data_IF_319792549527
#
_entry.id   IF_319792549527
#
_cell.length_a   1.000
_cell.length_b   1.000
_cell.length_c   1.000
_cell.angle_alpha   90.00
_cell.angle_beta   90.00
_cell.angle_gamma   90.00
#
_symmetry.space_group_name_H-M   'P 1'
#
loop_
_entity.id
_entity.type
_entity.pdbx_description
1 polymer ?
#
# COMPACT_ATOMS: atom_id res chain seq x y z
N UNK A 1 40.84 -49.52 88.04
CA UNK A 1 40.25 -50.25 87.82
C UNK A 1 38.90 -49.86 87.97
N UNK A 2 37.70 -50.39 87.49
CA UNK A 2 36.09 -50.23 86.89
C UNK A 2 36.19 -49.82 85.08
N UNK A 3 36.42 -50.82 84.17
CA UNK A 3 35.41 -51.29 83.44
C UNK A 3 33.96 -50.85 82.42
N UNK A 4 34.38 -50.90 81.16
CA UNK A 4 33.70 -50.15 80.31
C UNK A 4 32.54 -51.09 80.38
N UNK A 5 31.70 -50.35 79.70
CA UNK A 5 30.63 -51.58 78.87
C UNK A 5 29.95 -51.09 77.30
N UNK A 6 29.67 -51.77 76.52
CA UNK A 6 29.63 -51.62 75.13
C UNK A 6 28.07 -52.19 74.81
N UNK A 7 27.56 -51.63 73.37
CA UNK A 7 26.69 -51.47 72.95
C UNK A 7 25.84 -50.21 73.02
N UNK A 8 25.24 -49.63 72.03
CA UNK A 8 23.91 -50.32 70.82
C UNK A 8 24.58 -49.39 69.59
N UNK A 9 24.10 -50.32 68.39
CA UNK A 9 23.60 -49.84 67.11
C UNK A 9 22.36 -49.66 67.02
N UNK A 10 21.80 -49.11 66.19
CA UNK A 10 20.71 -48.40 66.00
C UNK A 10 20.34 -46.81 66.01
N UNK A 11 20.44 -46.08 65.19
CA UNK A 11 19.46 -45.14 64.48
C UNK A 11 20.26 -44.85 63.22
N UNK A 12 20.11 -45.62 62.23
CA UNK A 12 20.16 -44.93 60.86
C UNK A 12 18.17 -44.24 60.69
N UNK A 13 18.36 -43.12 60.59
CA UNK A 13 17.28 -42.39 59.88
C UNK A 13 17.61 -40.55 60.19
N UNK A 14 17.59 -40.35 58.89
CA UNK A 14 16.83 -38.91 58.62
C UNK A 14 18.14 -37.73 58.69
N UNK A 15 19.66 -37.87 57.82
CA UNK A 15 19.87 -36.53 57.23
C UNK A 15 19.37 -36.31 55.99
N UNK A 16 18.51 -36.65 55.13
CA UNK A 16 17.91 -36.08 53.85
C UNK A 16 17.51 -34.53 53.79
N UNK A 17 18.56 -33.91 53.12
CA UNK A 17 17.82 -32.80 52.61
C UNK A 17 18.63 -31.42 52.98
N UNK A 18 19.91 -30.62 52.23
CA UNK A 18 20.14 -30.34 52.00
C UNK A 18 20.55 -30.12 50.34
N UNK A 19 19.80 -30.12 49.21
CA UNK A 19 20.05 -30.18 47.82
C UNK A 19 20.61 -28.40 47.59
N UNK A 20 21.90 -28.15 47.89
CA UNK A 20 22.36 -27.10 47.40
C UNK A 20 21.93 -26.61 45.68
N UNK A 21 21.31 -26.81 45.09
CA UNK A 21 20.80 -26.65 43.46
C UNK A 21 20.33 -25.43 43.75
N UNK A 22 21.20 -24.13 44.12
CA UNK A 22 21.04 -22.68 43.58
C UNK A 22 20.98 -22.17 42.35
N UNK A 23 19.81 -22.65 42.02
CA UNK A 23 18.91 -22.40 41.09
C UNK A 23 18.58 -20.96 41.17
N UNK A 24 19.66 -20.24 40.16
CA UNK A 24 20.08 -18.73 39.88
C UNK A 24 18.73 -18.37 39.23
N UNK A 25 17.65 -17.83 39.51
CA UNK A 25 16.30 -17.16 37.97
C UNK A 25 17.00 -16.76 37.38
N UNK A 26 17.63 -16.79 36.36
CA UNK A 26 18.14 -15.94 34.90
C UNK A 26 16.82 -15.23 34.88
N UNK A 27 16.89 -13.64 35.36
CA UNK A 27 15.72 -13.27 35.07
C UNK A 27 16.28 -12.67 33.84
N UNK A 28 15.34 -13.63 32.83
CA UNK A 28 15.00 -13.09 31.74
C UNK A 28 14.58 -11.87 31.33
N UNK A 29 15.54 -10.41 31.49
CA UNK A 29 14.82 -9.74 30.98
C UNK A 29 14.58 -9.60 29.58
N UNK A 30 12.99 -9.46 29.73
CA UNK A 30 12.28 -9.55 28.04
C UNK A 30 12.73 -7.90 27.70
N UNK A 31 14.24 -8.34 26.93
CA UNK A 31 14.49 -7.13 25.84
C UNK A 31 13.19 -7.15 24.93
N UNK A 32 12.84 -6.34 25.22
CA UNK A 32 11.64 -6.03 24.18
C UNK A 32 12.88 -4.71 23.20
N UNK A 33 13.62 -5.92 22.36
CA UNK A 33 14.07 -5.00 21.14
C UNK A 33 13.21 -4.17 20.77
N UNK A 34 13.44 -2.34 20.46
CA UNK A 34 12.60 -1.81 20.26
C UNK A 34 12.17 -2.26 18.52
N UNK A 35 10.71 -2.51 18.70
CA UNK A 35 10.11 -3.05 17.63
C UNK A 35 10.76 -2.73 16.13
N UNK A 36 11.40 -3.18 15.82
CA UNK A 36 11.80 -2.70 14.56
C UNK A 36 10.65 -2.25 13.46
N UNK A 37 9.94 -1.06 13.12
CA UNK A 37 8.84 -0.63 12.19
C UNK A 37 9.21 -1.44 10.96
N UNK A 38 8.20 -1.58 10.42
CA UNK A 38 8.53 -2.04 8.99
C UNK A 38 7.10 -2.41 8.37
N UNK A 39 7.21 -2.60 6.68
CA UNK A 39 6.23 -2.79 6.11
C UNK A 39 6.20 -4.36 5.62
N UNK A 40 5.62 -4.80 6.22
CA UNK A 40 5.39 -6.66 5.88
C UNK A 40 4.49 -7.24 5.05
N UNK A 41 5.20 -7.90 3.88
CA UNK A 41 4.42 -7.90 2.59
C UNK A 41 3.95 -9.50 3.25
N UNK A 42 1.99 -9.60 3.63
CA UNK A 42 1.49 -10.43 3.78
C UNK A 42 0.85 -11.77 2.61
N UNK A 43 0.58 -11.10 1.69
CA UNK A 43 0.37 -12.29 0.74
C UNK A 43 0.50 -11.31 -0.68
N UNK A 44 1.01 -12.20 -1.65
CA UNK A 44 1.23 -11.89 -3.02
C UNK A 44 0.25 -12.75 -3.93
N UNK A 45 0.12 -12.69 -5.22
CA UNK A 45 -0.34 -12.73 -6.50
C UNK A 45 0.36 -12.67 -7.38
N UNK A 46 0.86 -13.52 -8.08
CA UNK A 46 1.26 -13.53 -9.42
C UNK A 46 2.92 -13.05 -9.27
N UNK A 47 3.52 -12.07 -9.96
CA UNK A 47 4.66 -11.40 -9.92
C UNK A 47 4.84 -10.39 -9.27
N UNK A 48 5.48 -10.59 -7.88
CA UNK A 48 5.85 -9.04 -7.25
C UNK A 48 7.25 -9.34 -6.70
N UNK A 49 7.87 -8.05 -6.98
CA UNK A 49 9.43 -7.96 -6.99
C UNK A 49 9.64 -6.98 -5.58
N UNK A 50 10.40 -7.39 -4.55
CA UNK A 50 11.10 -6.81 -3.70
C UNK A 50 12.19 -6.43 -3.58
N UNK A 51 12.71 -4.85 -4.14
CA UNK A 51 14.22 -4.83 -3.72
C UNK A 51 14.91 -4.99 -5.47
N UNK A 52 14.06 -5.47 -6.66
CA UNK A 52 14.62 -5.52 -7.73
C UNK A 52 14.62 -7.79 -7.41
N UNK A 53 14.79 -8.55 -6.50
CA UNK A 53 14.28 -9.63 -6.52
C UNK A 53 12.95 -9.64 -5.83
N UNK A 54 11.99 -11.54 -6.76
CA UNK A 54 10.94 -11.47 -6.78
C UNK A 54 10.55 -11.70 -4.70
N UNK A 55 9.51 -11.02 -4.19
CA UNK A 55 9.13 -10.95 -3.19
C UNK A 55 8.60 -12.10 -2.78
N UNK A 56 8.96 -12.31 -1.36
CA UNK A 56 8.02 -13.59 -0.37
C UNK A 56 7.02 -12.85 0.56
N UNK A 57 6.30 -14.12 0.78
CA UNK A 57 5.51 -13.70 2.25
C UNK A 57 6.54 -13.81 3.55
N UNK A 58 6.36 -12.62 4.61
CA UNK A 58 7.13 -12.29 5.56
C UNK A 58 8.25 -11.31 4.71
N UNK A 59 8.75 -10.69 3.99
CA UNK A 59 9.36 -9.62 3.59
C UNK A 59 8.98 -8.46 4.18
N UNK A 60 10.33 -7.64 4.70
CA UNK A 60 10.42 -6.55 5.36
C UNK A 60 10.79 -5.55 5.42
N UNK A 61 9.81 -4.11 4.97
CA UNK A 61 10.62 -2.75 4.82
C UNK A 61 10.57 -2.12 5.42
N UNK A 62 11.86 -2.04 5.99
CA UNK A 62 12.48 -1.63 7.32
C UNK A 62 13.17 0.13 7.15
N UNK A 63 13.71 0.17 5.87
CA UNK A 63 14.38 1.54 5.40
C UNK A 63 13.85 2.44 4.32
N UNK A 64 13.83 3.28 3.97
CA UNK A 64 13.95 4.67 3.22
C UNK A 64 14.64 3.53 2.30
N UNK A 65 13.63 4.27 1.16
CA UNK A 65 14.26 3.70 -0.61
C UNK A 65 13.26 2.50 -0.87
N UNK A 66 13.31 1.57 0.78
CA UNK A 66 13.06 -0.05 0.07
C UNK A 66 11.35 0.08 -0.68
N UNK A 67 11.14 -0.75 -1.64
CA UNK A 67 9.84 -0.83 -2.68
C UNK A 67 9.30 -2.33 -2.54
N UNK A 68 8.44 -2.32 -2.94
CA UNK A 68 7.63 -3.38 -3.54
C UNK A 68 6.76 -2.96 -4.80
N UNK A 69 6.98 -3.75 -5.46
CA UNK A 69 6.52 -3.76 -6.97
C UNK A 69 5.47 -5.00 -7.50
N UNK A 70 4.51 -4.71 -8.06
CA UNK A 70 3.38 -5.54 -8.63
C UNK A 70 3.61 -5.45 -10.34
N UNK A 71 3.53 -6.59 -11.14
CA UNK A 71 3.41 -6.81 -12.34
C UNK A 71 2.26 -6.89 -12.75
N UNK A 72 1.81 -7.25 -14.06
CA UNK A 72 0.62 -7.55 -14.93
C UNK A 72 0.11 -8.59 -14.06
N UNK A 73 -1.46 -8.45 -13.90
CA UNK A 73 -2.62 -9.47 -12.98
C UNK A 73 -1.64 -9.91 -12.19
N UNK A 74 -1.13 -9.18 -11.45
CA UNK A 74 -0.29 -9.18 -10.03
C UNK A 74 -0.50 -8.24 -8.80
N UNK A 75 -0.80 -9.05 -7.53
CA UNK A 75 -0.91 -8.46 -6.41
C UNK A 75 -0.27 -7.84 -5.09
N UNK A 76 -0.26 -7.58 -4.21
CA UNK A 76 0.13 -7.53 -2.96
C UNK A 76 -0.78 -7.30 -1.71
N UNK A 77 -0.58 -7.87 -0.64
CA UNK A 77 -1.39 -7.24 0.50
C UNK A 77 -0.41 -6.83 1.78
N UNK A 78 0.26 -5.43 2.30
CA UNK A 78 1.29 -5.39 3.17
C UNK A 78 0.70 -4.64 3.91
N UNK A 79 1.17 -4.87 5.60
CA UNK A 79 0.60 -4.87 6.88
C UNK A 79 2.24 -3.31 7.08
N UNK A 80 1.18 -2.71 7.76
CA UNK A 80 2.37 -1.74 8.74
C UNK A 80 2.50 -1.91 9.89
N UNK A 81 3.47 -2.05 10.77
CA UNK A 81 3.62 -1.88 12.21
C UNK A 81 2.44 -3.08 12.58
N UNK A 82 2.52 -4.49 12.27
CA UNK A 82 1.38 -5.53 12.92
C UNK A 82 0.44 -4.49 13.63
N UNK A 83 -0.53 -3.81 12.21
CA UNK A 83 -2.03 -3.46 12.53
C UNK A 83 -1.98 -2.50 12.48
N UNK A 84 -0.87 -1.26 12.27
CA UNK A 84 -1.65 0.26 12.41
C UNK A 84 -2.44 0.10 10.68
N UNK A 85 -2.12 -0.15 9.79
CA UNK A 85 -2.93 -0.36 8.42
C UNK A 85 -2.49 -1.54 7.36
N UNK A 86 -3.24 -1.83 6.87
CA UNK A 86 -3.18 -2.72 5.74
C UNK A 86 -3.26 -1.70 4.42
N UNK A 87 -2.46 -2.61 3.16
CA UNK A 87 -2.25 -1.73 1.86
C UNK A 87 -2.24 -2.57 1.08
N UNK A 88 -3.04 -2.55 0.34
CA UNK A 88 -3.73 -3.80 -0.87
C UNK A 88 -2.98 -2.95 -2.20
N UNK A 89 -2.18 -3.95 -2.84
CA UNK A 89 -1.61 -3.01 -3.63
C UNK A 89 -1.86 -3.89 -5.34
N UNK A 90 -2.47 -3.06 -5.66
CA UNK A 90 -2.85 -3.66 -7.11
C UNK A 90 -1.29 -3.59 -8.28
N UNK A 91 -2.08 -4.61 -9.13
CA UNK A 91 -1.19 -4.85 -10.43
C UNK A 91 -0.26 -3.32 -11.16
N UNK A 92 0.32 -3.63 -11.58
CA UNK A 92 1.42 -2.50 -12.18
C UNK A 92 1.62 -0.84 -11.12
N UNK A 93 1.64 -1.54 -9.99
CA UNK A 93 1.72 -0.34 -8.78
C UNK A 93 3.42 -0.81 -7.98
N UNK A 94 3.86 0.62 -7.53
CA UNK A 94 5.21 0.38 -7.17
C UNK A 94 4.75 1.13 -5.46
N UNK A 95 5.01 0.75 -4.59
CA UNK A 95 5.03 1.16 -3.14
C UNK A 95 6.41 1.54 -2.25
N UNK A 96 6.83 2.34 -1.89
CA UNK A 96 7.96 2.56 -1.38
C UNK A 96 7.72 2.84 0.19
N UNK A 97 9.18 3.00 0.98
CA UNK A 97 9.23 3.66 2.00
C UNK A 97 9.63 4.35 2.09
N UNK A 98 9.66 5.92 1.92
CA UNK A 98 9.90 7.15 2.99
C UNK A 98 10.55 7.46 4.04
N UNK A 99 10.44 6.75 5.07
CA UNK A 99 10.32 6.91 6.38
C UNK A 99 9.51 5.85 7.28
N UNK A 100 9.89 5.32 8.74
CA UNK A 100 9.59 4.88 9.64
C UNK A 100 9.92 4.78 10.39
N UNK A 101 9.58 6.32 11.44
CA UNK A 101 10.09 6.64 12.88
C UNK A 101 9.46 6.91 13.85
N UNK A 102 10.15 6.58 15.47
CA UNK A 102 9.64 6.70 16.32
C UNK A 102 9.46 8.51 16.58
N UNK A 103 8.73 9.08 17.14
CA UNK A 103 8.80 10.64 17.86
C UNK A 103 8.73 10.20 19.24
N UNK A 104 9.17 11.29 19.92
CA UNK A 104 8.83 12.14 21.27
C UNK A 104 7.20 10.88 21.78
N UNK A 105 7.35 10.67 23.04
CA UNK A 105 6.57 9.90 23.46
C UNK A 105 5.59 8.49 22.69
N UNK A 106 6.45 7.94 22.50
CA UNK A 106 6.48 6.56 21.82
C UNK A 106 5.42 7.03 20.09
N UNK A 107 5.33 8.33 19.78
CA UNK A 107 4.48 8.62 18.21
C UNK A 107 5.09 7.49 17.43
N UNK A 108 4.40 7.29 16.34
CA UNK A 108 4.33 6.65 14.97
C UNK A 108 4.43 7.83 13.90
N UNK A 109 5.65 7.34 13.46
CA UNK A 109 4.84 8.40 12.03
C UNK A 109 5.57 7.68 10.90
N UNK A 110 4.15 7.17 9.54
CA UNK A 110 4.96 6.25 8.83
C UNK A 110 4.60 7.10 7.39
N UNK A 111 6.05 6.97 6.97
CA UNK A 111 5.65 7.78 5.44
C UNK A 111 5.82 7.20 4.31
N UNK A 112 4.81 6.50 3.57
CA UNK A 112 5.05 5.90 2.22
C UNK A 112 4.82 6.71 1.16
N UNK A 113 5.52 6.24 0.30
CA UNK A 113 4.96 6.48 -1.54
C UNK A 113 4.48 5.52 -2.48
N UNK A 114 3.63 6.19 -3.52
CA UNK A 114 3.13 5.37 -4.53
C UNK A 114 3.24 6.61 -5.42
N UNK A 115 4.30 6.34 -5.78
CA UNK A 115 5.31 6.73 -7.39
C UNK A 115 3.76 6.53 -9.03
N UNK A 116 3.56 5.13 -9.05
CA UNK A 116 2.60 4.50 -9.96
C UNK A 116 1.76 3.95 -9.20
N UNK A 117 0.58 3.38 -10.12
CA UNK A 117 -0.31 2.40 -9.76
C UNK A 117 -1.74 2.76 -8.85
N UNK A 118 -2.01 2.04 -8.12
CA UNK A 118 -3.49 2.11 -7.31
C UNK A 118 -3.06 1.41 -5.88
N UNK A 119 -2.99 1.72 -4.68
CA UNK A 119 -3.19 1.41 -3.18
C UNK A 119 -4.38 1.35 -2.68
N UNK A 120 -4.72 0.80 -2.25
CA UNK A 120 -5.80 1.22 -1.15
C UNK A 120 -5.31 0.52 0.26
N UNK A 121 -5.52 1.62 1.65
CA UNK A 121 -4.85 2.12 2.43
C UNK A 121 -6.06 2.03 3.34
N UNK A 122 -6.32 0.83 4.31
CA UNK A 122 -6.98 0.62 5.98
C UNK A 122 -6.58 0.81 7.07
N UNK A 123 -6.26 1.93 7.56
CA UNK A 123 -5.65 1.95 8.43
C UNK A 123 -6.59 2.42 9.48
N UNK A 124 -6.65 1.84 11.23
CA UNK A 124 -6.95 2.28 12.12
C UNK A 124 -7.11 3.47 12.36
N UNK A 125 -7.81 3.88 13.38
CA UNK A 125 -7.82 5.42 14.27
C UNK A 125 -6.22 4.93 15.10
N UNK A 126 -5.41 6.28 15.00
CA UNK A 126 -4.30 6.10 15.84
C UNK A 126 -4.29 6.85 17.11
N UNK A 127 -4.22 6.02 18.16
CA UNK A 127 -4.21 6.89 19.51
C UNK A 127 -3.39 7.29 20.08
N UNK A 128 -2.23 7.48 19.94
CA UNK A 128 -1.34 8.57 20.57
C UNK A 128 -1.45 9.57 18.94
N UNK A 129 -1.34 10.81 19.66
CA UNK A 129 -1.30 12.23 19.16
C UNK A 129 -0.57 12.14 17.74
N UNK A 130 0.64 11.83 18.07
CA UNK A 130 1.70 11.87 17.77
C UNK A 130 2.10 11.12 16.19
N UNK A 131 1.09 10.34 16.58
CA UNK A 131 1.51 9.08 15.26
C UNK A 131 0.44 9.71 13.75
N UNK A 132 1.27 9.46 12.72
CA UNK A 132 1.13 9.67 11.64
C UNK A 132 1.28 9.00 10.53
N UNK A 133 -0.06 8.54 9.46
CA UNK A 133 0.30 7.67 8.09
C UNK A 133 -0.29 8.80 7.05
N UNK A 134 1.33 8.59 6.37
CA UNK A 134 0.95 9.78 5.39
C UNK A 134 1.22 8.99 3.87
N UNK A 135 0.75 9.20 2.57
CA UNK A 135 1.21 8.55 1.82
C UNK A 135 1.09 9.65 0.77
N UNK A 136 2.48 9.83 0.15
CA UNK A 136 2.79 10.63 -0.89
C UNK A 136 2.71 10.17 -2.34
N UNK A 137 2.47 11.02 -3.69
CA UNK A 137 2.40 11.23 -4.52
C UNK A 137 3.13 12.24 -5.34
N UNK A 138 3.32 12.12 -6.72
CA UNK A 138 3.89 13.23 -7.63
C UNK A 138 3.31 14.16 -7.51
N UNK A 139 2.25 14.15 -7.13
CA UNK A 139 1.24 15.57 -7.05
C UNK A 139 1.19 16.20 -6.06
N UNK A 140 1.46 15.52 -5.14
CA UNK A 140 0.58 15.82 -3.10
C UNK A 140 1.04 14.93 -2.52
N UNK A 141 0.74 15.01 -0.98
CA UNK A 141 0.98 14.31 0.19
C UNK A 141 -0.37 14.15 0.52
N UNK A 142 -0.98 12.87 1.02
CA UNK A 142 -2.68 12.56 1.63
C UNK A 142 -2.14 12.18 2.75
N UNK A 143 -2.34 12.64 4.11
CA UNK A 143 -2.14 11.99 5.38
C UNK A 143 -3.79 11.85 6.22
N UNK A 144 -3.34 10.65 7.52
CA UNK A 144 -5.10 10.19 8.03
C UNK A 144 -4.68 9.79 9.07
N UNK A 145 -5.71 9.52 9.70
CA UNK A 145 -5.77 9.13 10.94
C UNK A 145 -7.48 8.56 10.96
N UNK A 146 -7.21 7.14 11.14
CA UNK A 146 -8.54 6.02 11.00
C UNK A 146 -9.33 6.23 10.33
N UNK A 147 -8.80 5.61 8.75
CA UNK A 147 -9.71 5.85 7.41
C UNK A 147 -9.31 4.76 6.68
N UNK A 148 -10.35 4.32 5.50
CA UNK A 148 -10.25 3.47 4.49
C UNK A 148 -10.38 4.50 3.52
N UNK A 149 -9.17 4.24 2.27
CA UNK A 149 -9.08 5.26 1.30
C UNK A 149 -8.09 4.16 0.06
N UNK A 150 -8.52 4.81 -0.82
CA UNK A 150 -7.55 4.74 -1.94
C UNK A 150 -6.60 5.99 -2.75
N UNK A 151 -5.73 5.51 -3.56
CA UNK A 151 -4.92 6.45 -4.22
C UNK A 151 -4.53 5.62 -5.30
N UNK A 152 -4.88 6.31 -6.58
CA UNK A 152 -4.56 6.37 -7.44
C UNK A 152 -3.86 7.31 -8.62
N UNK A 153 -2.14 6.49 -9.03
CA UNK A 153 -1.19 7.70 -9.30
C UNK A 153 -1.16 6.85 -11.03
N UNK A 154 -1.39 7.86 -11.99
CA UNK A 154 -1.03 7.67 -13.47
C UNK A 154 -0.14 8.18 -13.43
N UNK A 155 0.51 8.09 -14.92
CA UNK A 155 1.38 8.52 -15.64
C UNK A 155 1.40 10.12 -15.53
N UNK A 156 2.74 10.66 -15.46
CA UNK A 156 2.69 12.44 -15.77
C UNK A 156 2.12 12.67 -14.27
N UNK A 157 2.16 11.70 -13.02
CA UNK A 157 2.09 11.95 -11.54
C UNK A 157 1.09 12.11 -11.17
N UNK A 158 -0.54 12.63 -12.42
CA UNK A 158 -1.89 12.90 -11.61
C UNK A 158 -2.10 11.52 -10.57
N UNK A 159 -2.59 11.91 -9.34
CA UNK A 159 -3.37 11.61 -8.53
C UNK A 159 -4.45 12.01 -8.13
N UNK A 160 -5.57 10.69 -7.75
CA UNK A 160 -6.82 10.66 -7.59
C UNK A 160 -6.71 9.94 -5.81
N UNK A 161 -7.64 10.29 -5.15
CA UNK A 161 -7.80 10.29 -3.86
C UNK A 161 -9.40 9.92 -3.72
N UNK A 162 -9.74 8.99 -2.68
CA UNK A 162 -10.85 8.92 -2.86
C UNK A 162 -10.93 8.12 -1.44
N UNK A 163 -11.69 8.33 -0.37
CA UNK A 163 -12.16 8.28 0.94
C UNK A 163 -13.38 7.11 1.36
N UNK A 164 -13.29 6.18 1.17
CA UNK A 164 -14.48 5.35 1.65
C UNK A 164 -15.01 5.72 2.92
N UNK A 165 -14.04 5.70 4.20
CA UNK A 165 -14.53 5.82 5.53
C UNK A 165 -13.49 6.55 6.51
N UNK A 166 -13.99 7.80 6.74
CA UNK A 166 -12.90 8.38 7.50
C UNK A 166 -13.29 9.78 6.83
N UNK A 167 -12.05 10.52 7.27
CA UNK A 167 -11.67 12.01 7.17
C UNK A 167 -9.90 11.64 6.42
N UNK A 168 -9.74 11.90 5.07
CA UNK A 168 -8.16 12.09 4.49
C UNK A 168 -7.87 13.51 4.37
N UNK A 169 -6.84 14.38 4.86
CA UNK A 169 -5.90 15.42 4.60
C UNK A 169 -5.04 15.04 2.95
N UNK A 170 -5.71 15.99 1.98
CA UNK A 170 -4.88 16.05 0.42
C UNK A 170 -4.70 17.10 0.30
N UNK A 171 -3.06 17.29 0.52
CA UNK A 171 -2.26 18.86 0.44
C UNK A 171 -1.38 18.47 -0.75
N UNK A 172 -1.48 19.38 -1.47
CA UNK A 172 -0.43 20.22 -2.63
C UNK A 172 -0.45 21.64 -3.09
N UNK A 173 0.90 22.39 -3.28
CA UNK A 173 1.14 23.44 -3.44
C UNK A 173 0.11 24.81 -2.55
N UNK A 174 0.75 24.20 -1.63
CA UNK A 174 0.33 25.03 -0.18
C UNK A 174 -1.12 25.37 -0.15
N UNK A 175 -1.90 24.29 -0.50
CA UNK A 175 -3.11 24.13 -0.40
C UNK A 175 -3.99 22.54 0.07
N UNK A 176 -4.51 22.69 1.63
CA UNK A 176 -5.00 21.66 2.21
C UNK A 176 -6.49 20.94 1.80
N UNK A 177 -7.41 20.07 1.37
CA UNK A 177 -8.75 19.85 0.83
C UNK A 177 -8.81 18.71 2.18
N UNK A 178 -9.91 18.35 2.47
CA UNK A 178 -10.28 17.36 3.38
C UNK A 178 -11.55 16.46 2.62
N UNK A 179 -11.05 15.43 2.53
CA UNK A 179 -12.17 14.69 1.57
C UNK A 179 -12.23 13.27 2.43
N UNK A 180 -13.59 13.42 2.87
CA UNK A 180 -14.54 12.79 3.58
C UNK A 180 -14.82 11.56 2.68
N UNK A 181 -15.54 10.84 3.93
CA UNK A 181 -15.96 9.52 3.36
C UNK A 181 -17.11 10.01 2.30
N UNK A 182 -17.24 8.72 1.30
CA UNK A 182 -17.71 9.21 0.19
C UNK A 182 -17.07 10.10 -0.50
N UNK A 183 -16.51 10.98 -0.78
CA UNK A 183 -15.74 12.14 -1.46
C UNK A 183 -14.19 11.73 -1.96
N UNK A 184 -14.00 12.40 -3.35
CA UNK A 184 -13.11 12.18 -3.77
C UNK A 184 -12.49 13.46 -4.32
N UNK A 185 -11.19 13.87 -4.28
CA UNK A 185 -10.56 15.17 -4.86
C UNK A 185 -9.39 14.34 -5.95
N UNK A 186 -9.08 15.16 -6.73
CA UNK A 186 -8.15 14.87 -7.81
C UNK A 186 -6.94 15.97 -7.60
N UNK A 187 -5.65 15.73 -8.10
CA UNK A 187 -4.55 16.23 -7.77
C UNK A 187 -3.32 16.31 -9.27
N UNK A 188 -3.18 17.35 -10.01
CA UNK A 188 -2.43 17.27 -11.14
C UNK A 188 -0.78 17.28 -10.20
N UNK A 189 0.26 17.10 -10.76
CA UNK A 189 1.48 17.93 -10.75
C UNK A 189 1.41 19.02 -11.07
N UNK A 190 2.07 20.17 -10.42
CA UNK A 190 2.07 21.48 -9.82
C UNK A 190 0.53 22.32 -9.79
N UNK A 191 -0.21 21.62 -9.34
CA UNK A 191 -1.67 22.30 -8.96
C UNK A 191 -1.70 21.73 -7.43
N UNK A 192 -3.16 22.67 -6.85
CA UNK A 192 -3.75 21.95 -5.70
C UNK A 192 -4.54 20.96 -6.20
N UNK A 193 -4.58 20.53 -5.02
CA UNK A 193 -6.07 19.46 -5.01
C UNK A 193 -7.31 20.30 -5.41
N UNK A 194 -7.99 19.50 -6.13
CA UNK A 194 -9.22 19.97 -6.27
C UNK A 194 -10.33 20.11 -4.93
N UNK A 195 -11.27 20.54 -5.03
CA UNK A 195 -12.41 20.67 -3.89
C UNK A 195 -12.87 19.44 -3.99
N UNK A 196 -13.28 18.69 -2.66
CA UNK A 196 -13.63 17.66 -3.28
C UNK A 196 -15.20 17.44 -3.48
N UNK A 197 -15.40 16.18 -4.15
CA UNK A 197 -16.50 15.94 -4.92
C UNK A 197 -17.37 14.33 -4.36
N UNK A 198 -18.40 14.30 -4.47
CA UNK A 198 -18.85 13.09 -4.69
C UNK A 198 -18.60 12.09 -5.37
N UNK A 199 -17.71 10.75 -4.41
CA UNK A 199 -17.25 9.64 -5.43
C UNK A 199 -17.56 9.37 -6.11
N UNK A 200 -18.00 9.18 -7.76
CA UNK A 200 -18.85 8.23 -8.62
C UNK A 200 -18.19 7.72 -9.43
N UNK A 201 -17.83 5.78 -9.16
CA UNK A 201 -17.10 5.06 -9.67
C UNK A 201 -17.50 4.56 -11.02
N UNK A 202 -17.81 6.20 -11.77
CA UNK A 202 -17.95 5.54 -13.17
C UNK A 202 -16.72 5.19 -13.92
N UNK A 203 -16.58 4.05 -14.19
CA UNK A 203 -15.54 3.29 -14.99
C UNK A 203 -15.96 2.50 -16.12
N UNK A 204 -16.60 3.51 -17.09
CA UNK A 204 -16.87 3.76 -18.39
C UNK A 204 -15.83 4.58 -19.07
N UNK A 205 -16.29 4.52 -20.34
CA UNK A 205 -15.56 5.36 -21.56
C UNK A 205 -16.35 5.87 -22.25
N UNK A 206 -16.49 6.85 -22.91
CA UNK A 206 -16.36 7.68 -24.28
C UNK A 206 -15.95 6.95 -25.14
N UNK A 207 -16.43 6.70 -26.20
CA UNK A 207 -15.47 6.69 -27.91
C UNK A 207 -16.10 8.31 -28.25
N UNK A 208 -14.46 8.91 -28.67
CA UNK A 208 -14.50 10.15 -29.30
C UNK A 208 -14.71 9.41 -30.80
N UNK A 209 -13.60 9.02 -31.03
CA UNK A 209 -13.27 8.45 -32.75
C UNK A 209 -12.31 7.48 -32.59
N UNK A 210 -12.50 6.57 -33.16
CA UNK A 210 -11.07 5.30 -33.31
C UNK A 210 -10.62 5.57 -34.94
N UNK A 211 -9.63 6.02 -35.28
CA UNK A 211 -9.54 6.22 -37.14
C UNK A 211 -8.01 5.84 -37.57
N UNK A 212 -7.91 4.82 -38.75
CA UNK A 212 -6.27 5.20 -39.25
C UNK A 212 -5.90 6.32 -39.49
N UNK A 213 -4.37 6.42 -38.63
CA UNK A 213 -3.47 7.14 -39.43
C UNK A 213 -2.90 6.19 -40.57
N UNK A 214 -2.97 5.05 -40.28
CA UNK A 214 -2.05 4.43 -41.87
C UNK A 214 -2.14 2.96 -41.81
N UNK A 215 -1.66 2.18 -42.16
CA UNK A 215 -1.64 0.81 -42.45
C UNK A 215 -1.10 0.36 -40.79
N UNK A 216 -0.48 0.39 -40.32
CA UNK A 216 0.47 0.10 -39.05
C UNK A 216 -0.39 1.25 -37.31
N UNK A 217 -0.96 2.27 -37.65
CA UNK A 217 -1.56 3.15 -36.75
C UNK A 217 -2.65 3.49 -36.85
N UNK A 218 -3.09 3.63 -35.66
CA UNK A 218 -4.73 4.21 -35.50
C UNK A 218 -4.35 5.24 -34.10
N UNK A 219 -4.85 6.70 -34.67
CA UNK A 219 -5.61 7.19 -33.46
C UNK A 219 -6.95 6.72 -32.62
N UNK A 220 -6.86 7.09 -31.03
CA UNK A 220 -7.30 6.50 -30.12
C UNK A 220 -8.12 7.94 -29.56
N UNK A 221 -9.35 8.33 -29.55
CA UNK A 221 -9.92 9.69 -28.64
C UNK A 221 -10.89 8.92 -27.75
N UNK A 222 -11.03 9.05 -26.87
CA UNK A 222 -11.64 8.77 -25.64
C UNK A 222 -11.56 9.86 -24.78
N UNK A 223 -13.04 9.78 -23.37
CA UNK A 223 -12.95 10.36 -22.51
C UNK A 223 -13.25 9.34 -21.29
N UNK A 224 -12.71 9.54 -20.06
CA UNK A 224 -13.19 9.08 -19.22
C UNK A 224 -13.29 9.72 -17.86
N UNK A 225 -13.43 9.57 -16.65
CA UNK A 225 -13.17 10.35 -15.47
C UNK A 225 -12.19 10.44 -15.15
N UNK A 226 -12.09 11.78 -15.20
CA UNK A 226 -10.42 11.74 -15.08
C UNK A 226 -10.00 11.57 -13.38
N UNK A 227 -10.99 11.45 -12.69
CA UNK A 227 -10.52 11.06 -11.50
C UNK A 227 -9.80 8.98 -11.37
N UNK A 228 -9.98 8.45 -12.54
CA UNK A 228 -9.57 7.17 -12.58
C UNK A 228 -8.11 6.63 -13.21
N UNK A 229 -7.12 5.96 -13.18
CA UNK A 229 -6.50 5.29 -14.32
C UNK A 229 -7.05 3.87 -15.37
N UNK A 230 -6.48 4.74 -16.42
CA UNK A 230 -6.66 4.36 -17.36
C UNK A 230 -5.45 3.19 -18.27
N UNK A 231 -5.54 2.18 -18.40
CA UNK A 231 -4.91 0.94 -18.85
C UNK A 231 -5.17 0.61 -20.49
N UNK A 232 -4.32 0.44 -21.68
CA UNK A 232 -4.55 -0.04 -22.72
C UNK A 232 -3.85 -1.13 -22.85
N UNK A 233 -3.83 -2.52 -23.11
CA UNK A 233 -3.17 -3.22 -23.33
C UNK A 233 -2.05 -3.54 -22.44
N UNK A 234 -2.09 -3.27 -21.13
CA UNK A 234 -1.63 -3.05 -19.87
C UNK A 234 -0.29 -1.72 -19.52
N UNK A 235 -0.98 -1.05 -20.52
CA UNK A 235 0.00 0.21 -20.68
C UNK A 235 -0.74 1.17 -20.37
N UNK A 236 -0.20 1.50 -19.48
CA UNK A 236 -1.44 3.12 -18.46
C UNK A 236 -1.00 3.92 -19.17
N UNK A 237 -2.35 4.80 -19.62
CA UNK A 237 -2.40 5.81 -20.58
C UNK A 237 -2.24 7.27 -19.79
N UNK A 238 -1.85 8.38 -20.05
CA UNK A 238 -1.56 9.88 -19.86
C UNK A 238 -3.02 10.01 -20.21
N UNK A 239 -3.77 10.92 -19.76
CA UNK A 239 -4.73 11.92 -19.80
C UNK A 239 -5.17 13.34 -19.17
N UNK A 240 -5.44 14.33 -20.15
CA UNK A 240 -5.58 15.59 -19.48
C UNK A 240 -6.55 15.85 -18.28
N UNK A 241 -6.55 17.35 -18.10
CA UNK A 241 -7.12 17.39 -16.83
C UNK A 241 -8.79 17.44 -16.90
N UNK A 242 -9.24 16.95 -18.05
CA UNK A 242 -10.61 16.95 -18.64
C UNK A 242 -11.10 15.12 -18.27
N UNK A 243 -10.10 14.51 -18.51
CA UNK A 243 -10.07 12.98 -18.62
C UNK A 243 -9.96 12.97 -19.93
N UNK A 244 -9.95 13.71 -20.97
CA UNK A 244 -9.79 13.31 -22.77
C UNK A 244 -8.61 12.39 -22.48
N UNK A 245 -8.01 11.82 -23.36
CA UNK A 245 -7.18 10.47 -23.98
C UNK A 245 -7.09 10.85 -25.43
N UNK A 246 -6.06 11.03 -26.25
CA UNK A 246 -5.79 11.38 -27.27
C UNK A 246 -4.11 10.80 -27.43
N UNK A 247 -4.02 9.32 -28.11
CA UNK A 247 -3.17 8.65 -28.41
C UNK A 247 -3.03 8.05 -29.89
N UNK A 248 -1.86 7.68 -29.96
CA UNK A 248 -1.37 7.04 -31.53
C UNK A 248 -1.31 5.90 -30.93
N UNK A 249 -1.78 4.45 -31.50
CA UNK A 249 -1.29 3.17 -31.27
C UNK A 249 -1.03 1.87 -32.51
N UNK A 250 -0.18 1.55 -32.10
CA UNK A 250 0.23 0.35 -33.18
C UNK A 250 -1.64 -0.83 -33.85
N UNK A 251 -2.20 -0.68 -35.30
CA UNK A 251 -3.34 -1.02 -35.64
C UNK A 251 -3.07 -2.39 -35.28
N UNK A 252 -4.50 -2.72 -34.15
CA UNK A 252 -4.27 -4.78 -34.04
C UNK A 252 -4.40 -5.17 -35.12
N UNK A 253 -3.60 -6.95 -34.90
CA UNK A 253 -3.41 -7.19 -36.46
C UNK A 253 -4.88 -8.15 -36.51
N UNK A 254 -5.11 -8.67 -35.60
CA UNK A 254 -6.44 -9.52 -35.54
C UNK A 254 -7.73 -9.36 -34.07
N UNK A 255 -6.91 -8.43 -32.85
CA UNK A 255 -7.43 -8.06 -31.68
C UNK A 255 -8.22 -6.49 -31.42
N UNK A 256 -9.39 -7.06 -30.58
CA UNK A 256 -9.61 -5.43 -29.80
C UNK A 256 -8.39 -4.72 -29.14
N UNK A 257 -8.64 -3.61 -29.13
CA UNK A 257 -8.08 -3.24 -28.02
C UNK A 257 -8.62 -3.37 -26.48
N UNK A 258 -7.78 -4.12 -25.62
CA UNK A 258 -8.35 -3.94 -24.67
C UNK A 258 -8.30 -2.76 -23.43
N UNK A 259 -9.17 -2.16 -22.70
CA UNK A 259 -9.35 -0.98 -21.96
C UNK A 259 -9.75 -1.41 -20.65
N UNK A 260 -8.59 -1.30 -19.57
CA UNK A 260 -8.81 -1.19 -18.12
C UNK A 260 -8.88 0.11 -17.20
N UNK A 261 -9.87 0.45 -17.07
CA UNK A 261 -10.03 1.37 -16.13
C UNK A 261 -10.32 1.02 -15.07
N UNK A 262 -9.52 1.70 -13.58
CA UNK A 262 -9.31 1.58 -12.27
C UNK A 262 -9.74 2.53 -11.46
N UNK A 263 -10.45 2.60 -10.48
CA UNK A 263 -10.51 3.97 -9.67
C UNK A 263 -9.53 3.57 -8.61
N UNK A 264 -9.60 5.01 -7.49
CA UNK A 264 -8.50 5.10 -6.62
C UNK A 264 -8.61 3.66 -5.60
N UNK A 265 -9.93 3.48 -5.42
CA UNK A 265 -10.53 2.58 -4.79
C UNK A 265 -10.29 0.93 -4.74
N UNK A 266 -9.65 0.49 -6.11
CA UNK A 266 -9.07 -0.38 -6.41
C UNK A 266 -9.75 -0.82 -7.08
N UNK A 267 -11.36 -0.53 -7.47
CA UNK A 267 -12.47 -1.22 -8.35
C UNK A 267 -11.79 -0.98 -9.65
N UNK A 268 -11.77 -1.85 -10.63
CA UNK A 268 -11.85 -1.95 -12.23
C UNK A 268 -13.10 -2.63 -13.15
N UNK A 269 -13.17 -2.02 -14.26
CA UNK A 269 -14.07 -2.65 -15.31
C UNK A 269 -13.22 -2.97 -16.55
N UNK A 270 -13.11 -4.33 -17.38
CA UNK A 270 -12.14 -4.15 -18.55
C UNK A 270 -13.46 -4.27 -19.90
N UNK A 271 -12.76 -3.43 -20.63
CA UNK A 271 -13.65 -2.97 -22.14
C UNK A 271 -13.16 -3.56 -23.04
N UNK A 272 -13.98 -3.71 -24.44
CA UNK A 272 -12.95 -4.08 -25.67
C UNK A 272 -13.35 -3.19 -26.69
N UNK A 273 -12.19 -2.61 -27.01
CA UNK A 273 -12.56 -1.63 -28.34
C UNK A 273 -12.06 -2.38 -29.80
N UNK A 274 -13.78 -2.33 -30.41
CA UNK A 274 -13.43 -3.76 -31.86
C UNK A 274 -12.80 -3.01 -32.84
N UNK A 275 -11.99 -4.18 -33.09
CA UNK A 275 -11.44 -3.68 -34.30
C UNK A 275 -11.88 -2.90 -35.28
N UNK A 276 -13.12 -3.92 -35.52
CA UNK A 276 -14.46 -3.56 -36.68
C UNK A 276 -14.94 -2.04 -36.70
N UNK A 277 -14.47 -0.94 -36.19
CA UNK A 277 -14.59 0.41 -36.13
C UNK A 277 -13.75 0.80 -36.95
N UNK A 278 -12.57 0.12 -37.39
CA UNK A 278 -11.58 0.45 -38.25
C UNK A 278 -11.13 -0.32 -39.39
N UNK A 279 -12.52 -0.91 -39.71
CA UNK A 279 -12.64 -1.16 -41.30
C UNK A 279 -13.16 -0.10 -42.13
#
# INVERSE_FOLDING_TARGET
MKSLPQISRLVALLIVGILLTFSIPLLARDIQLPASRAVEVRQIRGTVTYQGRPARVGDRLTSPGQQISTGRQSSAVLAVDSGIATINVAELTTVQVQSLSMVANGGKVTRLSVPRGQARVQARPLTNLNSRLEISSPAGVTGVRGTEFGVGVGPGGKTGVSTLEGAVATSAKGRTVTVNGGYSSLVFPGDPPTPPKLTQENLKYELISLSPINQNRVRLICTVDPLNLVFLNDQPLEMDKTGKIDTILPRPANSDYRIVIRSPLGKQESHEIGARLLR
#
